data_IF_829983591700
#
_entry.id   IF_829983591700
#
_cell.length_a   1.000
_cell.length_b   1.000
_cell.length_c   1.000
_cell.angle_alpha   90.00
_cell.angle_beta   90.00
_cell.angle_gamma   90.00
#
_symmetry.space_group_name_H-M   'P 1'
#
loop_
_entity.id
_entity.type
_entity.pdbx_description
1 polymer ?
#
# COMPACT_ATOMS: atom_id res chain seq x y z
N UNK A 1 -31.13 63.19 68.80
CA UNK A 1 -31.86 62.54 67.63
C UNK A 1 -31.60 61.55 67.30
N UNK A 2 -30.89 60.58 67.30
CA UNK A 2 -30.58 59.38 66.49
C UNK A 2 -31.45 58.16 66.86
N UNK A 3 -31.77 57.80 65.23
CA UNK A 3 -32.63 56.33 65.36
C UNK A 3 -32.22 55.25 64.08
N UNK A 4 -31.63 54.58 64.63
CA UNK A 4 -31.48 53.30 63.88
C UNK A 4 -31.49 53.27 62.26
N UNK A 5 -30.06 53.10 62.11
CA UNK A 5 -29.49 52.26 60.28
C UNK A 5 -30.60 51.17 60.10
N UNK A 6 -31.08 51.03 59.13
CA UNK A 6 -32.39 49.99 58.93
C UNK A 6 -31.16 49.77 57.50
N UNK A 7 -31.10 48.06 57.52
CA UNK A 7 -30.21 47.35 56.52
C UNK A 7 -31.38 46.96 55.03
N UNK A 8 -30.80 47.20 54.80
CA UNK A 8 -31.44 46.39 52.91
C UNK A 8 -30.56 45.48 52.42
N UNK A 9 -30.46 44.05 52.71
CA UNK A 9 -29.79 43.08 52.57
C UNK A 9 -29.44 42.72 50.89
N UNK A 10 -28.83 42.59 50.08
CA UNK A 10 -28.84 42.66 48.86
C UNK A 10 -28.74 41.06 48.62
N UNK A 11 -29.84 40.35 48.14
CA UNK A 11 -29.80 38.91 47.64
C UNK A 11 -28.98 38.70 46.42
N UNK A 12 -28.07 38.33 46.08
CA UNK A 12 -27.25 37.53 45.90
C UNK A 12 -27.31 36.64 44.66
N UNK A 13 -27.79 36.88 43.46
CA UNK A 13 -28.58 35.91 42.51
C UNK A 13 -27.40 35.10 41.79
N UNK A 14 -26.95 33.87 41.94
CA UNK A 14 -26.08 33.07 41.64
C UNK A 14 -26.90 32.57 40.83
N UNK A 15 -26.56 33.12 39.50
CA UNK A 15 -27.09 32.25 37.78
C UNK A 15 -25.55 31.27 37.89
N UNK A 16 -26.52 29.53 38.27
CA UNK A 16 -25.32 28.56 37.51
C UNK A 16 -25.35 28.35 36.17
N UNK A 17 -24.51 28.62 35.82
CA UNK A 17 -24.07 28.34 34.02
C UNK A 17 -24.02 26.53 34.23
N UNK A 18 -24.34 26.04 33.31
CA UNK A 18 -24.49 24.64 33.28
C UNK A 18 -23.11 24.30 32.29
N UNK A 19 -22.22 23.86 32.71
CA UNK A 19 -20.91 23.28 32.32
C UNK A 19 -21.30 22.18 31.35
N UNK A 20 -21.51 23.19 30.04
CA UNK A 20 -21.69 21.70 28.35
C UNK A 20 -20.16 21.71 28.85
N UNK A 21 -19.71 20.50 28.74
CA UNK A 21 -18.72 19.91 28.76
C UNK A 21 -18.78 19.36 27.71
N UNK A 22 -18.38 19.69 26.36
CA UNK A 22 -18.30 19.34 25.19
C UNK A 22 -17.17 18.20 24.87
N UNK A 23 -17.73 17.01 25.27
CA UNK A 23 -16.97 15.62 25.00
C UNK A 23 -16.30 15.99 23.33
N UNK A 24 -15.90 16.57 22.91
CA UNK A 24 -14.64 16.10 21.60
C UNK A 24 -14.28 14.98 21.50
N UNK A 25 -15.05 13.89 20.64
CA UNK A 25 -14.90 12.48 20.83
C UNK A 25 -13.21 12.71 19.82
N UNK A 26 -12.51 12.35 19.81
CA UNK A 26 -11.18 11.93 19.21
C UNK A 26 -11.90 10.68 18.35
N UNK A 27 -12.79 10.59 17.46
CA UNK A 27 -12.65 9.65 16.44
C UNK A 27 -11.40 9.38 15.68
N UNK A 28 -10.67 8.57 16.20
CA UNK A 28 -9.62 7.36 16.11
C UNK A 28 -9.86 6.90 14.20
N UNK A 29 -9.31 8.08 13.09
CA UNK A 29 -9.51 7.08 12.20
C UNK A 29 -8.44 6.05 11.90
N UNK A 30 -9.23 5.07 12.05
CA UNK A 30 -8.89 3.64 11.59
C UNK A 30 -8.94 3.76 10.26
N UNK A 31 -7.09 3.35 9.33
CA UNK A 31 -7.17 3.59 7.83
C UNK A 31 -7.79 2.53 7.41
N UNK A 32 -8.77 2.45 6.71
CA UNK A 32 -9.53 0.86 6.59
C UNK A 32 -8.53 0.86 5.04
N UNK A 33 -7.91 -0.15 5.22
CA UNK A 33 -7.04 -0.88 4.12
C UNK A 33 -8.17 -1.60 2.52
N UNK A 34 -8.12 -1.05 2.03
CA UNK A 34 -8.78 -0.61 0.59
C UNK A 34 -8.43 -2.40 0.14
N UNK A 35 -9.77 -2.92 -0.54
CA UNK A 35 -9.95 -4.14 -1.11
C UNK A 35 -8.82 -4.18 -2.48
N UNK A 36 -8.98 -2.70 -2.98
CA UNK A 36 -8.09 -2.59 -4.53
C UNK A 36 -6.79 -2.89 -3.74
N UNK A 37 -5.85 -2.72 -2.74
CA UNK A 37 -4.79 -2.70 -2.92
C UNK A 37 -3.90 -3.91 -2.55
N UNK A 38 -5.23 -5.60 -2.27
CA UNK A 38 -4.67 -6.61 -2.47
C UNK A 38 -4.12 -6.90 -3.81
N UNK A 39 -2.45 -7.67 -3.62
CA UNK A 39 -2.60 -8.29 -4.82
C UNK A 39 -2.33 -10.04 -4.04
N UNK A 40 -2.74 -11.45 -5.10
CA UNK A 40 -2.48 -12.50 -4.67
C UNK A 40 -1.34 -13.11 -6.11
N UNK A 41 -0.73 -13.80 -5.80
CA UNK A 41 0.35 -14.47 -6.43
C UNK A 41 -0.31 -15.79 -6.50
N UNK A 42 -0.70 -16.89 -7.44
CA UNK A 42 -1.29 -18.51 -7.41
C UNK A 42 -0.11 -19.25 -7.76
N UNK A 43 0.11 -19.83 -7.39
CA UNK A 43 0.68 -21.09 -8.56
C UNK A 43 0.21 -22.83 -7.76
N UNK A 44 1.29 -23.77 -8.25
CA UNK A 44 0.76 -24.93 -7.64
C UNK A 44 0.95 -25.07 -6.33
N UNK A 45 2.02 -24.35 -5.88
CA UNK A 45 2.65 -24.23 -4.43
C UNK A 45 1.98 -23.43 -3.65
N UNK A 46 0.31 -23.16 -3.61
CA UNK A 46 0.17 -22.19 -3.05
C UNK A 46 -0.34 -20.50 -3.37
N UNK A 47 -0.46 -19.95 -2.67
CA UNK A 47 -0.73 -18.55 -3.21
C UNK A 47 0.13 -17.83 -1.97
N UNK A 48 0.58 -16.14 -2.25
CA UNK A 48 1.44 -15.64 -1.51
C UNK A 48 0.67 -14.08 -1.70
N UNK A 49 0.14 -13.57 -0.83
CA UNK A 49 -0.32 -12.12 -0.23
C UNK A 49 0.19 -10.93 -0.10
N UNK A 50 -0.12 -9.98 -1.08
CA UNK A 50 0.75 -8.27 -1.10
C UNK A 50 0.11 -7.44 -0.84
N UNK A 51 0.52 -6.63 -0.30
CA UNK A 51 -0.11 -5.20 0.20
C UNK A 51 0.45 -4.55 -1.19
N UNK A 52 0.00 -3.90 -2.05
CA UNK A 52 0.69 -2.87 -3.06
C UNK A 52 0.45 -1.62 -3.51
N UNK A 53 0.82 -1.36 -3.84
CA UNK A 53 0.90 0.23 -4.08
C UNK A 53 1.15 0.13 -5.63
N UNK A 54 0.25 1.14 -6.45
CA UNK A 54 -0.43 0.84 -7.89
C UNK A 54 0.17 1.53 -8.39
N UNK A 55 1.10 1.54 -9.81
CA UNK A 55 1.95 2.54 -10.47
C UNK A 55 1.16 2.57 -12.02
N UNK A 56 -0.19 3.44 -12.47
CA UNK A 56 -0.71 3.04 -13.30
C UNK A 56 -0.32 4.07 -13.94
N UNK A 57 0.32 5.16 -14.02
CA UNK A 57 0.94 6.60 -14.51
C UNK A 57 2.38 6.76 -15.19
N UNK A 58 2.79 7.32 -15.80
CA UNK A 58 3.97 6.94 -16.50
C UNK A 58 5.16 7.84 -15.16
N UNK A 59 4.76 8.68 -14.62
CA UNK A 59 5.05 9.69 -13.49
C UNK A 59 5.03 8.86 -11.94
N UNK A 60 4.00 7.87 -11.80
CA UNK A 60 4.13 6.73 -10.21
C UNK A 60 5.41 5.96 -11.17
N UNK A 61 5.19 5.59 -12.57
CA UNK A 61 6.37 4.38 -12.81
C UNK A 61 7.59 4.38 -12.81
N UNK A 62 7.83 5.87 -13.45
CA UNK A 62 8.94 6.36 -13.34
C UNK A 62 9.93 6.55 -11.51
N UNK A 63 8.64 7.02 -11.15
CA UNK A 63 9.41 6.87 -9.34
C UNK A 63 9.44 5.26 -8.53
N UNK A 64 8.56 5.14 -9.13
CA UNK A 64 8.75 2.91 -8.39
C UNK A 64 9.20 3.03 -7.22
N UNK A 65 9.31 2.56 -6.46
CA UNK A 65 10.23 2.43 -5.11
C UNK A 65 11.62 3.22 -4.91
N UNK A 66 12.05 4.31 -5.60
CA UNK A 66 12.77 5.01 -5.15
C UNK A 66 13.07 5.45 -3.85
N UNK A 67 14.49 5.88 -3.25
CA UNK A 67 14.17 6.46 -2.01
C UNK A 67 13.94 5.74 -1.03
N UNK A 68 13.16 4.43 -0.93
CA UNK A 68 12.49 3.81 0.47
C UNK A 68 13.76 2.93 1.24
N UNK A 69 13.75 3.15 2.07
CA UNK A 69 14.40 2.72 3.17
C UNK A 69 14.22 1.38 3.90
N UNK A 70 13.20 1.01 3.90
CA UNK A 70 13.06 -0.13 4.50
C UNK A 70 10.85 -0.43 3.96
N UNK A 71 11.08 -1.88 3.27
CA UNK A 71 9.51 -2.68 2.78
C UNK A 71 9.13 -3.95 3.39
N UNK A 72 7.91 -3.61 4.13
CA UNK A 72 7.46 -4.90 4.88
C UNK A 72 7.23 -6.02 3.89
N UNK A 73 7.55 -7.54 4.83
CA UNK A 73 7.59 -8.40 3.88
C UNK A 73 6.13 -8.90 2.81
N UNK A 74 5.36 -8.35 3.72
CA UNK A 74 3.96 -8.28 2.87
C UNK A 74 3.33 -7.26 1.50
N UNK A 75 4.48 -6.18 1.55
CA UNK A 75 4.31 -5.02 0.84
C UNK A 75 5.28 -4.89 -0.73
N UNK A 76 4.58 -4.59 -1.54
CA UNK A 76 5.62 -4.37 -2.66
C UNK A 76 4.50 -2.77 -3.77
N UNK A 77 4.78 -3.35 -4.96
CA UNK A 77 4.36 -2.40 -6.06
C UNK A 77 4.26 -2.57 -7.26
N UNK A 78 2.64 -2.74 -7.58
CA UNK A 78 2.25 -3.18 -9.03
C UNK A 78 2.25 -2.00 -10.49
N UNK A 79 2.80 -2.19 -11.21
CA UNK A 79 3.37 -1.28 -12.22
C UNK A 79 2.02 -1.94 -13.11
N UNK A 80 1.36 -1.42 -13.90
CA UNK A 80 0.17 -1.32 -14.34
C UNK A 80 0.97 -0.48 -15.83
N UNK A 81 0.83 -1.38 -17.01
CA UNK A 81 0.57 -0.42 -18.31
C UNK A 81 -0.84 -0.79 -19.29
N UNK A 82 -0.83 0.48 -19.96
CA UNK A 82 -2.26 0.62 -20.16
C UNK A 82 -2.45 -0.75 -21.38
N UNK A 83 -1.32 -1.41 -22.13
CA UNK A 83 -1.42 -2.50 -23.06
C UNK A 83 -0.13 -3.35 -23.14
N UNK A 84 0.04 -4.34 -23.59
CA UNK A 84 1.20 -4.97 -23.73
C UNK A 84 2.22 -4.69 -24.22
N UNK A 85 3.41 -4.09 -23.83
CA UNK A 85 4.89 -3.68 -24.08
C UNK A 85 6.20 -3.78 -23.77
N UNK A 86 7.31 -3.82 -24.66
CA UNK A 86 8.76 -4.12 -24.16
C UNK A 86 8.73 -3.30 -22.76
N UNK A 87 9.06 -3.79 -21.92
CA UNK A 87 9.73 -3.71 -20.52
C UNK A 87 10.95 -3.46 -20.02
N UNK A 88 11.35 -2.64 -19.56
CA UNK A 88 12.57 -2.47 -18.98
C UNK A 88 12.79 -1.65 -17.62
N UNK A 89 13.63 -1.87 -16.74
CA UNK A 89 13.98 -1.40 -15.21
C UNK A 89 15.27 -1.26 -14.91
N UNK A 90 15.64 -0.46 -14.12
CA UNK A 90 16.93 0.07 -13.18
C UNK A 90 16.00 0.44 -11.75
N UNK A 91 17.43 0.28 -10.77
CA UNK A 91 17.38 0.54 -9.69
C UNK A 91 17.59 1.55 -9.06
N UNK A 92 18.12 2.52 -10.26
CA UNK A 92 18.55 4.27 -9.68
C UNK A 92 17.67 4.64 -8.82
N UNK A 93 18.64 5.03 -7.27
CA UNK A 93 17.63 5.58 -6.32
C UNK A 93 17.32 4.87 -5.40
N UNK A 94 16.86 3.37 -5.82
CA UNK A 94 16.46 2.36 -4.73
C UNK A 94 17.32 1.81 -4.03
N UNK A 95 16.92 1.75 -2.42
CA UNK A 95 17.57 1.29 -1.71
C UNK A 95 17.51 0.01 -0.92
N UNK A 96 16.52 -0.45 -1.82
CA UNK A 96 16.21 -2.21 -0.83
C UNK A 96 16.43 -2.83 -2.45
N UNK A 97 16.92 -3.99 -2.01
CA UNK A 97 17.05 -5.37 -3.36
C UNK A 97 15.56 -5.82 -3.55
N UNK A 98 15.14 -6.13 -4.72
CA UNK A 98 13.85 -6.37 -5.43
C UNK A 98 13.73 -7.04 -5.84
N UNK A 99 12.76 -8.09 -6.18
CA UNK A 99 12.22 -8.94 -6.91
C UNK A 99 11.67 -8.34 -7.89
N UNK A 100 11.70 -8.64 -9.43
CA UNK A 100 10.71 -8.32 -10.23
C UNK A 100 10.05 -9.23 -10.90
N UNK A 101 8.64 -9.28 -11.12
CA UNK A 101 7.92 -10.47 -11.72
C UNK A 101 7.38 -9.72 -12.84
N UNK A 102 7.55 -10.17 -13.88
CA UNK A 102 6.72 -9.34 -15.05
C UNK A 102 5.80 -10.53 -15.35
N UNK A 103 4.49 -9.77 -15.93
CA UNK A 103 3.42 -10.38 -16.42
C UNK A 103 2.71 -9.80 -17.60
N UNK A 104 2.23 -11.13 -18.32
CA UNK A 104 1.81 -10.70 -19.48
C UNK A 104 -0.04 -10.09 -19.28
N UNK A 105 -0.46 -9.68 -20.34
CA UNK A 105 -1.74 -9.43 -20.29
C UNK A 105 -2.82 -10.00 -19.11
N UNK A 106 -2.41 -11.35 -19.57
CA UNK A 106 -3.73 -13.08 -18.67
C UNK A 106 -3.10 -12.73 -16.92
N UNK A 107 -1.72 -11.33 -16.46
CA UNK A 107 -1.50 -11.81 -15.63
C UNK A 107 -0.60 -13.28 -15.24
N UNK A 108 0.13 -13.99 -16.42
CA UNK A 108 1.25 -15.04 -16.05
C UNK A 108 2.35 -14.59 -16.05
N UNK A 109 2.91 -14.78 -14.56
CA UNK A 109 4.60 -14.33 -15.09
C UNK A 109 5.07 -15.45 -15.91
N UNK A 110 5.73 -14.35 -16.80
CA UNK A 110 6.90 -14.68 -17.64
C UNK A 110 8.33 -14.90 -17.37
N UNK A 111 8.41 -13.79 -16.38
CA UNK A 111 10.25 -13.89 -16.14
C UNK A 111 10.18 -13.35 -14.74
N UNK A 112 11.12 -13.47 -14.07
CA UNK A 112 11.13 -13.07 -12.67
C UNK A 112 13.17 -13.14 -12.68
N UNK A 113 13.15 -11.27 -12.62
CA UNK A 113 14.31 -11.28 -12.22
C UNK A 113 14.60 -10.72 -10.33
N UNK A 114 15.16 -11.94 -10.08
CA UNK A 114 15.67 -11.83 -8.46
C UNK A 114 16.54 -11.42 -8.03
N UNK A 115 16.56 -10.94 -7.02
CA UNK A 115 17.62 -9.89 -6.31
C UNK A 115 17.97 -8.56 -7.26
N UNK A 116 17.22 -8.28 -7.75
CA UNK A 116 18.05 -6.94 -8.07
C UNK A 116 18.40 -5.78 -7.47
N UNK A 117 20.02 -5.31 -7.81
CA UNK A 117 20.91 -4.67 -6.86
C UNK A 117 20.25 -2.90 -6.64
N UNK A 118 20.35 -2.71 -5.37
CA UNK A 118 20.15 -1.16 -4.97
C UNK A 118 21.10 -0.59 -5.90
N UNK A 119 20.85 0.76 -6.02
CA UNK A 119 21.64 1.68 -6.99
C UNK A 119 21.82 1.38 -8.24
N UNK A 120 22.11 -0.09 -9.02
CA UNK A 120 21.99 -0.53 -10.09
C UNK A 120 21.90 0.15 -11.20
N UNK A 121 22.22 0.72 -12.17
CA UNK A 121 21.70 1.50 -13.61
C UNK A 121 21.71 0.78 -14.53
N UNK A 122 22.12 -0.69 -14.22
CA UNK A 122 22.07 -1.75 -15.21
C UNK A 122 21.07 -1.75 -15.68
N UNK A 123 20.53 -2.07 -16.95
CA UNK A 123 19.32 -2.17 -17.76
C UNK A 123 18.75 -3.65 -17.21
N UNK A 124 17.66 -3.88 -16.45
CA UNK A 124 16.86 -5.05 -16.55
C UNK A 124 16.01 -5.22 -17.66
N UNK A 125 16.06 -6.22 -18.38
CA UNK A 125 14.52 -6.04 -19.55
C UNK A 125 13.87 -7.01 -19.04
N UNK A 126 12.82 -6.65 -19.26
CA UNK A 126 11.46 -7.83 -18.55
C UNK A 126 10.93 -8.62 -19.76
N UNK A 127 11.24 -8.44 -20.77
CA UNK A 127 10.92 -9.37 -22.05
C UNK A 127 9.98 -8.55 -22.74
N UNK A 128 9.05 -8.99 -23.53
CA UNK A 128 8.07 -8.65 -24.88
C UNK A 128 6.72 -9.14 -24.07
N UNK A 129 5.67 -8.15 -24.67
CA UNK A 129 4.00 -8.61 -24.40
C UNK A 129 4.07 -8.35 -23.09
N UNK A 130 4.52 -7.78 -21.86
CA UNK A 130 4.38 -6.98 -20.67
C UNK A 130 2.99 -6.26 -20.86
N UNK A 131 2.89 -6.61 -20.29
CA UNK A 131 1.71 -5.22 -19.16
C UNK A 131 1.67 -5.06 -17.78
N UNK A 132 2.03 -6.06 -16.91
CA UNK A 132 2.10 -5.98 -15.60
C UNK A 132 3.73 -6.15 -14.69
N UNK A 133 3.68 -5.30 -14.15
CA UNK A 133 5.04 -6.11 -13.03
C UNK A 133 4.88 -5.67 -11.38
N UNK A 134 5.39 -7.10 -11.14
CA UNK A 134 5.17 -7.19 -9.73
C UNK A 134 6.94 -6.67 -8.67
N UNK A 135 7.06 -5.94 -8.17
CA UNK A 135 8.19 -5.38 -7.27
C UNK A 135 7.69 -5.86 -6.16
N UNK A 136 8.76 -6.86 -5.66
CA UNK A 136 8.55 -7.53 -3.95
C UNK A 136 9.98 -7.59 -3.29
N UNK A 137 10.25 -7.66 -1.69
CA UNK A 137 11.26 -8.07 -1.40
C UNK A 137 12.32 -8.58 -2.54
N UNK A 138 13.56 -8.51 -2.25
CA UNK A 138 14.93 -9.08 -2.97
C UNK A 138 14.69 -10.35 -2.48
N UNK A 139 14.87 -11.58 -3.00
CA UNK A 139 15.06 -13.31 -2.68
C UNK A 139 13.70 -13.50 -2.28
N UNK A 140 11.99 -12.51 -2.22
CA UNK A 140 11.13 -13.16 -1.72
C UNK A 140 10.72 -13.90 -2.59
N UNK A 141 10.52 -14.42 -3.98
CA UNK A 141 10.28 -14.90 -4.67
C UNK A 141 10.55 -16.23 -4.86
N UNK A 142 12.21 -16.34 -4.21
CA UNK A 142 12.17 -18.13 -3.84
C UNK A 142 11.69 -18.70 -2.82
N UNK A 143 11.95 -17.46 -2.08
CA UNK A 143 11.58 -18.01 -0.42
C UNK A 143 9.89 -18.81 -0.43
N UNK A 144 9.47 -18.12 -1.20
CA UNK A 144 7.40 -17.96 -1.27
C UNK A 144 7.29 -19.23 -2.26
N UNK A 145 8.49 -19.99 -3.05
CA UNK A 145 7.85 -20.56 -4.01
C UNK A 145 7.37 -20.19 -5.72
N UNK A 146 7.53 -18.73 -5.79
CA UNK A 146 6.94 -17.88 -6.88
C UNK A 146 7.97 -18.31 -7.74
N UNK A 147 7.07 -18.72 -8.84
CA UNK A 147 7.80 -19.21 -10.33
C UNK A 147 7.28 -18.74 -11.48
N UNK A 148 7.81 -19.15 -12.63
CA UNK A 148 7.34 -18.93 -13.75
C UNK A 148 5.79 -19.21 -14.15
N UNK A 149 5.00 -19.01 -14.51
CA UNK A 149 3.58 -19.32 -14.81
C UNK A 149 2.75 -19.47 -13.51
N UNK A 150 3.08 -18.88 -12.03
CA UNK A 150 2.42 -18.53 -11.32
C UNK A 150 1.47 -17.57 -11.85
N UNK A 151 0.09 -16.83 -11.66
CA UNK A 151 -0.73 -15.64 -11.67
C UNK A 151 -0.91 -14.96 -11.01
N UNK A 152 -0.53 -13.82 -11.05
CA UNK A 152 -0.52 -11.92 -10.34
C UNK A 152 -2.81 -12.31 -10.96
N UNK A 153 -3.60 -12.30 -9.45
CA UNK A 153 -4.52 -11.70 -8.83
C UNK A 153 -4.67 -10.41 -8.41
N UNK A 154 -5.28 -9.51 -9.23
CA UNK A 154 -5.78 -8.27 -8.44
C UNK A 154 -6.78 -7.38 -9.62
N UNK A 155 -7.60 -6.50 -8.94
CA UNK A 155 -8.83 -5.81 -9.86
C UNK A 155 -8.54 -4.83 -11.21
N UNK A 156 -7.43 -5.17 -11.32
CA UNK A 156 -6.30 -4.10 -12.54
C UNK A 156 -6.27 -5.34 -13.08
N UNK A 157 -5.65 -6.53 -12.94
CA UNK A 157 -4.82 -7.41 -13.94
C UNK A 157 -6.19 -8.27 -13.93
N UNK A 158 -6.76 -9.63 -13.53
CA UNK A 158 -8.18 -10.01 -13.47
C UNK A 158 -9.60 -9.87 -12.94
N UNK A 159 -10.66 -9.99 -13.17
CA UNK A 159 -11.87 -10.36 -12.38
C UNK A 159 -11.97 -11.18 -11.47
N UNK A 160 -10.89 -11.89 -11.35
CA UNK A 160 -10.60 -12.86 -10.58
C UNK A 160 -11.14 -12.42 -9.01
N UNK A 161 -11.70 -13.72 -8.48
CA UNK A 161 -11.90 -13.17 -6.72
C UNK A 161 -10.67 -13.31 -6.26
N UNK A 162 -10.10 -12.16 -5.45
CA UNK A 162 -8.79 -12.41 -4.38
C UNK A 162 -10.00 -13.64 -3.11
N UNK A 163 -8.55 -14.89 -3.47
CA UNK A 163 -9.30 -15.85 -2.40
C UNK A 163 -8.85 -15.83 -1.15
N UNK A 164 -7.73 -15.78 -0.99
CA UNK A 164 -6.57 -16.17 0.48
C UNK A 164 -6.37 -14.99 1.09
N UNK A 165 -6.41 -13.92 0.89
CA UNK A 165 -5.88 -12.95 1.59
C UNK A 165 -6.58 -12.40 2.37
N UNK A 166 -6.44 -12.35 3.64
CA UNK A 166 -6.81 -11.85 5.16
C UNK A 166 -5.55 -11.40 5.56
N UNK A 167 -5.43 -10.22 5.46
CA UNK A 167 -4.71 -9.21 6.36
C UNK A 167 -5.82 -9.00 7.62
N UNK A 168 -5.05 -9.48 9.13
CA UNK A 168 -5.74 -8.79 10.13
C UNK A 168 -5.49 -7.20 10.40
N UNK A 169 -6.20 -6.95 10.55
CA UNK A 169 -6.65 -5.15 10.49
C UNK A 169 -5.55 -4.85 12.03
#
# INVERSE_FOLDING_TARGET
MFLGKRYIAKINLIFLLPFFTFIVGNALYASTVSKSEFLEIRGFWGSACFLVKVADTPSKRAKGLMHIDHMPKDQGMLFVYPEPMDVSFWMKNTKIPLDMLFLNSAGRVEYIHSNAKPQDRTIINGGKEIQYVVEINGGLSEKLGISIGSFGHHWMISKEPILSCTFNE
#
